data_IF_873960854858
#
_entry.id   IF_873960854858
#
_cell.length_a   1.000
_cell.length_b   1.000
_cell.length_c   1.000
_cell.angle_alpha   90.00
_cell.angle_beta   90.00
_cell.angle_gamma   90.00
#
_symmetry.space_group_name_H-M   'P 1'
#
loop_
_entity.id
_entity.type
_entity.pdbx_description
1 polymer ?
#
# COMPACT_ATOMS: atom_id res chain seq x y z
N UNK A 1 30.04 21.89 -12.16
CA UNK A 1 28.69 22.00 -12.51
C UNK A 1 28.42 20.78 -13.09
N UNK A 2 27.49 20.23 -12.37
CA UNK A 2 26.68 18.81 -12.33
C UNK A 2 26.02 18.96 -13.91
N UNK A 3 26.17 18.40 -14.97
CA UNK A 3 25.80 18.29 -16.66
C UNK A 3 23.93 18.21 -15.85
N UNK A 4 23.64 17.13 -14.84
CA UNK A 4 22.09 16.69 -14.51
C UNK A 4 21.08 17.81 -14.25
N UNK A 5 21.28 19.05 -13.70
CA UNK A 5 20.54 20.05 -13.25
C UNK A 5 20.57 20.97 -14.32
N UNK A 6 20.25 20.85 -15.40
CA UNK A 6 19.93 21.79 -16.68
C UNK A 6 18.17 21.77 -16.96
N UNK A 7 17.46 22.47 -16.59
CA UNK A 7 16.42 22.72 -17.36
C UNK A 7 16.29 23.30 -18.55
N UNK A 8 15.78 22.49 -19.39
CA UNK A 8 15.23 22.98 -20.71
C UNK A 8 13.75 23.27 -21.32
N UNK A 9 12.59 24.63 -20.71
CA UNK A 9 11.78 24.38 -21.05
C UNK A 9 11.12 23.87 -22.50
N UNK A 10 12.19 24.02 -23.68
CA UNK A 10 12.07 24.14 -25.11
C UNK A 10 11.64 22.79 -25.63
N UNK A 11 12.36 21.62 -24.72
CA UNK A 11 12.64 20.60 -24.94
C UNK A 11 11.24 19.50 -23.68
N UNK A 12 10.63 20.10 -23.34
CA UNK A 12 9.32 19.44 -22.23
C UNK A 12 10.56 19.54 -20.72
N UNK A 13 11.64 19.32 -21.05
CA UNK A 13 12.28 18.55 -19.53
C UNK A 13 12.55 20.02 -18.67
N UNK A 14 11.45 19.54 -17.50
CA UNK A 14 11.67 20.19 -16.27
C UNK A 14 12.30 19.18 -15.55
N UNK A 15 12.60 19.64 -14.30
CA UNK A 15 13.70 19.29 -13.42
C UNK A 15 12.68 18.29 -12.21
N UNK A 16 11.78 17.77 -12.61
CA UNK A 16 10.77 17.05 -11.91
C UNK A 16 11.29 15.46 -12.84
N UNK A 17 11.40 15.76 -13.98
CA UNK A 17 11.83 14.46 -14.86
C UNK A 17 13.05 13.95 -14.32
N UNK A 18 13.57 14.31 -13.69
CA UNK A 18 15.49 14.05 -13.66
C UNK A 18 15.40 12.88 -12.72
N UNK A 19 16.09 11.82 -13.54
CA UNK A 19 16.23 10.23 -12.38
C UNK A 19 17.77 10.54 -13.08
N UNK A 20 18.83 9.74 -12.13
CA UNK A 20 19.99 8.89 -11.89
C UNK A 20 19.71 7.95 -11.93
N UNK A 21 20.30 7.14 -13.36
CA UNK A 21 20.30 5.49 -13.44
C UNK A 21 21.38 5.28 -13.19
N UNK A 22 21.92 4.09 -12.43
CA UNK A 22 23.43 4.15 -12.09
C UNK A 22 23.27 2.68 -11.91
N UNK A 23 23.96 1.81 -12.50
CA UNK A 23 24.40 0.07 -12.61
C UNK A 23 25.48 -0.31 -11.60
N UNK A 24 26.30 0.63 -11.25
CA UNK A 24 27.75 0.30 -10.77
C UNK A 24 27.55 0.42 -9.01
N UNK A 25 27.13 1.61 -8.68
CA UNK A 25 27.25 1.79 -6.99
C UNK A 25 25.66 0.81 -6.21
N UNK A 26 25.92 0.45 -5.35
CA UNK A 26 24.84 0.33 -4.37
C UNK A 26 24.06 0.64 -3.84
N UNK A 27 23.17 0.55 -3.46
CA UNK A 27 22.01 1.54 -3.31
C UNK A 27 22.42 2.32 -1.79
N UNK A 28 22.75 1.94 -1.21
CA UNK A 28 22.73 2.51 0.12
C UNK A 28 23.90 3.48 0.10
N UNK A 29 25.33 3.19 -0.74
CA UNK A 29 26.59 4.30 -1.20
C UNK A 29 25.97 5.60 -2.00
N UNK A 30 25.00 5.37 -2.70
CA UNK A 30 24.28 6.77 -3.45
C UNK A 30 23.32 7.33 -2.42
N UNK A 31 22.63 6.69 -1.60
CA UNK A 31 21.80 7.30 -0.37
C UNK A 31 22.70 8.03 0.34
N UNK A 32 23.97 7.72 1.13
CA UNK A 32 25.05 8.28 2.05
C UNK A 32 25.24 9.45 0.90
N UNK A 33 25.92 9.48 0.04
CA UNK A 33 26.36 10.50 -1.11
C UNK A 33 25.37 11.76 -1.38
N UNK A 34 23.98 11.40 -1.50
CA UNK A 34 22.79 12.35 -1.69
C UNK A 34 21.98 12.85 -0.27
N UNK A 35 22.22 12.30 0.86
CA UNK A 35 21.68 12.48 2.31
C UNK A 35 21.84 14.24 2.31
N UNK A 36 22.93 14.65 2.23
CA UNK A 36 23.34 16.10 2.60
C UNK A 36 22.35 17.08 2.12
N UNK A 37 22.02 16.56 1.01
CA UNK A 37 21.49 17.38 -0.45
C UNK A 37 19.95 17.48 -0.39
N UNK A 38 19.39 15.82 0.14
CA UNK A 38 17.77 15.87 -0.01
C UNK A 38 17.50 15.30 1.11
N UNK A 39 16.40 16.07 2.04
CA UNK A 39 15.98 15.48 3.02
C UNK A 39 14.66 14.87 2.26
N UNK A 40 14.99 13.60 2.78
CA UNK A 40 13.89 12.27 2.56
C UNK A 40 13.09 12.44 1.63
N UNK A 41 13.26 11.61 0.01
CA UNK A 41 12.41 10.77 -0.46
C UNK A 41 12.58 9.53 0.00
N UNK A 42 11.70 9.12 0.23
CA UNK A 42 11.81 7.53 0.56
C UNK A 42 11.66 6.46 -0.13
N UNK A 43 12.78 6.15 -0.50
CA UNK A 43 13.29 4.98 -0.96
C UNK A 43 12.60 3.73 -1.31
N UNK A 44 11.62 3.47 -1.97
CA UNK A 44 10.71 2.77 -2.38
C UNK A 44 11.67 1.56 -2.63
N UNK A 45 12.34 0.70 -1.64
CA UNK A 45 13.03 -0.65 -2.15
C UNK A 45 11.60 -1.43 -2.97
N UNK A 46 12.21 -2.41 -3.48
CA UNK A 46 10.75 -3.14 -4.67
C UNK A 46 9.80 -3.67 -3.36
N UNK A 47 8.73 -2.97 -3.66
CA UNK A 47 7.43 -3.72 -3.16
C UNK A 47 7.54 -4.92 -2.92
N UNK A 48 7.65 -5.64 -2.23
CA UNK A 48 8.16 -7.34 -1.53
C UNK A 48 6.74 -8.12 -1.83
N UNK A 49 6.42 -8.92 -2.16
CA UNK A 49 5.11 -9.72 -2.53
C UNK A 49 4.75 -10.41 -1.26
N UNK A 50 5.97 -10.76 -0.88
CA UNK A 50 6.52 -11.27 0.63
C UNK A 50 5.53 -10.03 1.63
N UNK A 51 5.93 -8.92 1.90
CA UNK A 51 5.02 -7.92 2.73
C UNK A 51 3.70 -7.82 2.61
N UNK A 52 3.36 -8.04 1.57
CA UNK A 52 1.85 -7.98 1.31
C UNK A 52 0.87 -9.09 1.72
N UNK A 53 1.88 -10.71 1.96
CA UNK A 53 1.16 -11.55 2.37
C UNK A 53 1.27 -11.78 3.79
N UNK A 54 2.32 -11.08 4.67
CA UNK A 54 2.34 -10.77 6.01
C UNK A 54 1.48 -10.32 6.49
N UNK A 55 1.28 -9.00 5.81
CA UNK A 55 -0.16 -7.87 6.38
C UNK A 55 -0.93 -9.09 6.16
N UNK A 56 -1.27 -9.62 5.19
CA UNK A 56 -2.86 -10.48 5.08
C UNK A 56 -2.75 -11.23 6.08
N UNK A 57 -1.86 -12.17 6.57
CA UNK A 57 -1.90 -13.40 7.17
C UNK A 57 -1.93 -12.53 8.99
N UNK A 58 -1.24 -11.73 8.99
CA UNK A 58 -2.12 -10.09 10.30
C UNK A 58 -3.09 -10.34 10.40
N UNK A 59 -3.69 -9.62 9.13
CA UNK A 59 -5.26 -9.28 9.30
C UNK A 59 -6.15 -10.18 9.36
N UNK A 60 -5.82 -11.13 8.54
CA UNK A 60 -6.93 -12.72 8.92
C UNK A 60 -7.03 -13.34 10.19
N UNK A 61 -5.68 -13.26 10.98
CA UNK A 61 -5.23 -13.72 12.23
C UNK A 61 -6.20 -13.37 13.13
N UNK A 62 -6.45 -11.52 12.84
CA UNK A 62 -7.20 -10.93 14.05
C UNK A 62 -8.36 -11.66 14.06
N UNK A 63 -9.08 -12.47 12.91
CA UNK A 63 -10.61 -12.53 12.76
C UNK A 63 -11.68 -11.82 12.61
N UNK A 64 -11.32 -10.33 12.67
CA UNK A 64 -12.39 -9.40 12.28
C UNK A 64 -13.22 -9.71 11.18
N UNK A 65 -12.79 -10.01 10.45
CA UNK A 65 -13.23 -10.83 8.78
C UNK A 65 -13.22 -12.25 8.48
N UNK A 66 -14.10 -12.83 7.87
CA UNK A 66 -13.94 -14.86 7.94
C UNK A 66 -13.68 -14.23 6.27
N UNK A 67 -13.27 -14.99 5.58
CA UNK A 67 -12.57 -15.54 4.17
C UNK A 67 -14.03 -15.24 3.47
N UNK A 68 -15.20 -16.18 3.94
CA UNK A 68 -16.52 -16.73 3.13
C UNK A 68 -17.03 -15.44 3.04
N UNK A 69 -16.79 -14.35 4.45
CA UNK A 69 -17.65 -13.27 4.02
C UNK A 69 -16.91 -12.09 2.84
N UNK A 70 -15.68 -12.20 3.00
CA UNK A 70 -15.15 -11.30 1.87
C UNK A 70 -15.60 -11.73 0.18
N UNK A 71 -15.70 -13.26 0.18
CA UNK A 71 -16.27 -13.80 -0.71
C UNK A 71 -17.69 -13.65 -1.24
N UNK A 72 -18.87 -13.67 -0.29
CA UNK A 72 -20.03 -13.19 -0.40
C UNK A 72 -20.27 -11.82 -0.59
N UNK A 73 -19.17 -10.41 0.22
CA UNK A 73 -19.69 -9.32 -0.21
C UNK A 73 -18.98 -9.11 -1.63
N UNK A 74 -17.72 -9.36 -2.32
CA UNK A 74 -17.11 -9.39 -3.86
C UNK A 74 -18.30 -9.92 -4.71
N UNK A 75 -19.01 -11.12 -4.24
CA UNK A 75 -19.72 -12.01 -5.25
C UNK A 75 -21.01 -10.88 -5.72
N UNK A 76 -22.11 -10.14 -4.11
CA UNK A 76 -23.00 -9.40 -4.31
C UNK A 76 -22.39 -7.75 -5.07
N UNK A 77 -21.22 -7.95 -4.96
CA UNK A 77 -21.13 -6.61 -5.16
C UNK A 77 -20.40 -6.35 -6.67
N UNK A 78 -20.28 -7.78 -7.40
CA UNK A 78 -19.75 -7.44 -9.01
C UNK A 78 -21.51 -7.95 -9.56
N UNK A 79 -22.21 -8.52 -8.56
CA UNK A 79 -23.33 -9.01 -9.10
C UNK A 79 -24.03 -7.76 -8.85
N UNK A 80 -23.63 -6.37 -9.18
CA UNK A 80 -23.95 -4.81 -8.84
C UNK A 80 -25.57 -4.33 -7.91
N UNK A 81 -25.72 -5.10 -6.72
CA UNK A 81 -26.73 -5.40 -6.11
C UNK A 81 -26.81 -4.34 -4.78
N UNK A 82 -27.73 -3.45 -4.47
CA UNK A 82 -28.01 -2.89 -3.77
C UNK A 82 -27.06 -2.38 -2.37
N UNK A 83 -26.57 -1.09 -2.03
CA UNK A 83 -25.91 -1.20 -1.11
C UNK A 83 -26.64 -1.85 0.63
N UNK A 84 -27.91 -2.00 0.37
CA UNK A 84 -28.76 -2.36 2.08
C UNK A 84 -28.77 -3.83 1.82
N UNK A 85 -28.02 -4.69 0.78
CA UNK A 85 -27.22 -6.15 1.15
C UNK A 85 -26.27 -6.38 1.39
N UNK A 86 -25.38 -5.23 0.60
CA UNK A 86 -23.70 -5.38 1.60
C UNK A 86 -23.90 -4.74 2.70
N UNK A 87 -24.34 -3.42 3.07
CA UNK A 87 -24.23 -3.10 4.77
C UNK A 87 -24.34 -4.30 5.50
N UNK A 88 -24.61 -5.14 6.01
CA UNK A 88 -25.08 -5.87 6.67
C UNK A 88 -23.89 -7.02 6.69
N UNK A 89 -22.93 -7.30 5.95
CA UNK A 89 -21.96 -7.97 5.46
C UNK A 89 -20.69 -7.52 6.36
N UNK A 90 -20.93 -5.88 6.12
CA UNK A 90 -19.75 -4.75 6.62
C UNK A 90 -19.91 -4.87 8.28
N UNK A 91 -21.18 -4.54 8.46
CA UNK A 91 -22.01 -4.71 10.22
C UNK A 91 -21.79 -5.68 10.94
N UNK A 92 -21.29 -6.80 10.10
CA UNK A 92 -21.01 -8.14 11.13
C UNK A 92 -19.48 -7.92 11.22
N UNK A 93 -18.39 -7.74 10.91
CA UNK A 93 -16.97 -6.72 10.35
C UNK A 93 -16.96 -5.89 11.62
N UNK A 94 -17.75 -4.97 11.51
CA UNK A 94 -17.57 -3.92 12.22
C UNK A 94 -17.86 -3.79 13.79
N UNK A 95 -19.03 -4.82 14.01
CA UNK A 95 -19.75 -4.90 15.38
C UNK A 95 -18.19 -6.28 15.70
N UNK A 96 -17.57 -7.05 15.39
CA UNK A 96 -16.91 -7.77 15.33
C UNK A 96 -15.56 -7.13 16.07
N UNK A 97 -14.80 -5.80 15.26
CA UNK A 97 -13.87 -5.00 15.71
C UNK A 97 -14.40 -3.97 16.76
N UNK A 98 -16.16 -4.05 17.26
CA UNK A 98 -15.90 -3.12 18.27
C UNK A 98 -16.24 -3.44 19.58
N UNK A 99 -16.74 -4.22 19.40
CA UNK A 99 -17.21 -4.93 20.31
C UNK A 99 -17.51 -6.52 20.78
N UNK A 100 -17.37 -7.24 19.77
CA UNK A 100 -17.37 -9.10 20.19
C UNK A 100 -15.51 -9.18 20.94
N UNK A 101 -14.64 -8.99 19.65
CA UNK A 101 -13.18 -8.89 20.20
C UNK A 101 -12.57 -8.20 21.33
N UNK A 102 -13.60 -7.47 21.83
CA UNK A 102 -12.98 -6.27 23.24
C UNK A 102 -11.40 -5.54 22.90
N UNK A 103 -11.10 -5.62 21.39
CA UNK A 103 -9.64 -5.28 21.46
C UNK A 103 -9.11 -3.94 22.30
N UNK A 104 -8.30 -4.01 22.52
CA UNK A 104 -7.34 -2.92 22.94
C UNK A 104 -7.48 -1.34 22.18
N UNK A 105 -7.30 0.02 22.80
CA UNK A 105 -7.27 1.05 21.49
C UNK A 105 -6.07 0.91 20.76
N UNK A 106 -4.79 0.31 21.72
CA UNK A 106 -4.06 0.19 21.03
C UNK A 106 -3.99 -0.55 19.56
N UNK A 107 -4.21 -2.12 19.86
CA UNK A 107 -4.48 -2.98 18.81
C UNK A 107 -6.09 -2.89 17.43
N UNK A 108 -6.84 -1.73 17.84
CA UNK A 108 -7.45 -1.21 17.33
C UNK A 108 -7.03 0.10 16.20
N UNK A 109 -6.00 0.64 16.76
CA UNK A 109 -5.17 1.78 16.11
C UNK A 109 -4.11 0.58 14.96
N UNK A 110 -3.58 -0.60 15.70
CA UNK A 110 -2.52 -1.48 14.88
C UNK A 110 -3.19 -1.88 13.47
N UNK A 111 -4.47 -2.61 14.13
CA UNK A 111 -5.47 -3.38 12.67
C UNK A 111 -5.57 -2.76 11.52
N UNK A 112 -6.14 -0.63 12.51
CA UNK A 112 -6.21 -0.14 11.05
C UNK A 112 -5.29 0.48 10.75
N UNK A 113 -3.71 0.60 10.90
CA UNK A 113 -2.63 0.83 10.19
C UNK A 113 -2.41 -0.29 9.44
N UNK A 114 -2.22 -1.58 9.40
CA UNK A 114 -2.07 -2.22 9.14
C UNK A 114 -2.77 -2.51 7.64
N UNK A 115 -4.19 -2.39 8.36
CA UNK A 115 -5.09 -2.86 7.19
C UNK A 115 -5.07 -1.64 5.99
N UNK A 116 -4.72 -0.22 6.13
CA UNK A 116 -4.27 1.07 5.58
C UNK A 116 -2.91 0.68 4.70
N UNK A 117 -2.25 -0.18 5.14
CA UNK A 117 -0.76 -0.34 4.39
C UNK A 117 -1.32 -1.21 3.62
N UNK A 118 -1.93 -2.70 3.79
CA UNK A 118 -2.16 -3.52 3.18
C UNK A 118 -2.87 -2.83 1.74
N UNK A 119 -3.87 -1.88 1.64
CA UNK A 119 -4.44 -1.23 0.90
C UNK A 119 -3.90 -0.40 -0.35
N UNK A 120 -2.72 0.11 0.57
CA UNK A 120 -2.06 0.99 0.03
C UNK A 120 -0.81 0.19 -1.18
N UNK A 121 -0.42 -1.15 -0.55
CA UNK A 121 0.43 -1.72 -0.83
C UNK A 121 -0.02 -2.71 -2.09
N UNK A 122 -1.16 -2.97 -1.52
CA UNK A 122 -1.85 -4.27 -2.80
C UNK A 122 -2.19 -2.96 -4.46
N UNK A 123 -2.94 -1.62 -3.86
CA UNK A 123 -2.95 -0.60 -4.99
C UNK A 123 -2.21 -0.72 -5.67
N UNK A 124 -0.68 -0.51 -5.31
CA UNK A 124 0.23 -0.01 -5.88
C UNK A 124 1.30 -1.62 -7.07
N UNK A 125 0.73 -2.49 -6.37
CA UNK A 125 1.33 -3.74 -6.71
C UNK A 125 0.00 -4.17 -8.37
N UNK A 126 -1.19 -3.97 -8.00
CA UNK A 126 -2.41 -4.27 -8.66
C UNK A 126 -2.03 -3.12 -9.85
N UNK A 127 -1.09 -2.39 -9.78
CA UNK A 127 -1.19 -0.96 -11.17
C UNK A 127 0.15 -2.15 -11.90
N UNK A 128 1.22 -2.92 -11.37
CA UNK A 128 2.67 -3.19 -11.88
C UNK A 128 1.97 -4.62 -12.35
N UNK A 129 1.34 -5.59 -11.31
CA UNK A 129 1.21 -6.86 -11.93
C UNK A 129 0.51 -6.85 -13.23
N UNK A 130 0.99 -7.75 -14.20
CA UNK A 130 -0.01 -8.25 -15.19
C UNK A 130 -1.12 -8.68 -14.74
N UNK A 131 -2.04 -8.81 -15.04
CA UNK A 131 -3.10 -9.45 -14.94
C UNK A 131 -2.98 -10.93 -15.99
N UNK A 132 -2.90 -11.64 -16.04
CA UNK A 132 -2.18 -13.01 -16.51
C UNK A 132 -4.42 -13.95 -16.74
#
# INVERSE_FOLDING_TARGET
MSRLNRSAPKLGKKTEDLFILDFFNNVDDIKTAFDPFYTATSLSEATDINVLHELKDVLDDVGIYDWHEVEDFVARYFNNEDADSLSPIIDVAANRFNAELELENDDKIDFKIKAKQFVKIYGQMASIMPFE
#
